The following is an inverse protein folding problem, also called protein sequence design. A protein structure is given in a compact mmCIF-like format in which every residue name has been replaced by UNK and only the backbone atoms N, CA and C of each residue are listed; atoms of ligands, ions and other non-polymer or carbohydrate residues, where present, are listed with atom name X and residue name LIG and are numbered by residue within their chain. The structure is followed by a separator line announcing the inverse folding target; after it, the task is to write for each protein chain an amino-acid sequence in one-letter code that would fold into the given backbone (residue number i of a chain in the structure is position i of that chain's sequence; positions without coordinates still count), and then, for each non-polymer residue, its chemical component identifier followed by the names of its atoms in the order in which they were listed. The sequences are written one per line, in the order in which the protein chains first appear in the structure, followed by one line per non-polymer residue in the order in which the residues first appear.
data_IF_446557138036
#
_entry.id   IF_446557138036
#
_cell.length_a   1.000
_cell.length_b   1.000
_cell.length_c   1.000
_cell.angle_alpha   90.00
_cell.angle_beta   90.00
_cell.angle_gamma   90.00
#
_symmetry.space_group_name_H-M   'P 1'
#
loop_
_entity.id
_entity.type
_entity.pdbx_description
1 polymer ?
#
# COMPACT_ATOMS: atom_id res chain seq x y z
N UNK A 1 -6.47 -12.85 56.12
CA UNK A 1 -6.98 -12.34 55.60
C UNK A 1 -6.58 -11.62 54.47
N UNK A 2 -6.81 -12.27 52.99
CA UNK A 2 -6.08 -12.58 51.85
C UNK A 2 -6.06 -11.34 50.50
N UNK A 3 -5.22 -10.83 50.52
CA UNK A 3 -5.19 -9.48 49.67
C UNK A 3 -4.77 -9.89 48.12
N UNK A 4 -4.73 -11.37 47.55
CA UNK A 4 -4.47 -11.06 46.04
C UNK A 4 -5.39 -10.79 45.08
N UNK A 5 -5.58 -9.07 45.19
CA UNK A 5 -6.43 -8.44 43.85
C UNK A 5 -6.06 -8.48 42.80
N UNK A 6 -7.06 -8.96 42.63
CA UNK A 6 -8.30 -8.77 40.93
C UNK A 6 -6.59 -7.97 40.12
N UNK A 7 -6.10 -8.52 39.16
CA UNK A 7 -5.31 -7.35 38.11
C UNK A 7 -6.26 -6.73 37.35
N UNK A 8 -6.40 -6.04 37.56
CA UNK A 8 -7.68 -4.72 36.64
C UNK A 8 -6.98 -4.31 35.51
N UNK A 9 -7.28 -4.21 34.22
CA UNK A 9 -6.63 -4.06 32.85
C UNK A 9 -6.48 -2.53 33.04
N UNK A 10 -5.97 -1.50 32.29
CA UNK A 10 -5.90 -0.27 32.36
C UNK A 10 -6.71 0.25 31.97
N UNK A 11 -6.81 1.41 33.14
CA UNK A 11 -8.40 2.14 33.14
C UNK A 11 -8.50 2.99 31.75
N UNK A 12 -9.72 2.84 31.29
CA UNK A 12 -10.02 2.97 30.28
C UNK A 12 -9.97 4.53 29.06
N UNK A 13 -10.02 5.64 30.68
CA UNK A 13 -9.42 7.30 29.87
C UNK A 13 -7.60 7.23 29.89
N UNK A 14 -6.79 6.33 30.52
CA UNK A 14 -5.44 6.37 30.75
C UNK A 14 -5.29 5.07 29.29
N UNK A 15 -6.27 4.70 28.83
CA UNK A 15 -5.80 3.66 27.77
C UNK A 15 -5.87 4.45 26.51
N UNK A 16 -7.12 5.14 26.56
CA UNK A 16 -7.60 6.02 25.63
C UNK A 16 -6.23 7.33 25.37
N UNK A 17 -5.97 7.99 26.38
CA UNK A 17 -4.82 8.78 26.38
C UNK A 17 -3.20 8.02 25.63
N UNK A 18 -3.23 6.82 26.23
CA UNK A 18 -1.92 6.38 25.60
C UNK A 18 -1.74 5.64 23.93
N UNK A 19 -3.34 5.35 24.03
CA UNK A 19 -3.51 4.76 22.33
C UNK A 19 -3.66 6.04 21.36
N UNK A 20 -4.50 7.30 21.83
CA UNK A 20 -4.29 8.56 21.38
C UNK A 20 -2.83 9.14 20.70
N UNK A 21 -1.90 8.82 22.12
CA UNK A 21 -0.58 9.70 21.84
C UNK A 21 -0.05 8.75 20.80
N UNK A 22 0.24 7.33 20.74
CA UNK A 22 1.09 6.35 19.92
C UNK A 22 0.12 6.83 18.57
N UNK A 23 -1.04 6.63 18.00
CA UNK A 23 -1.32 7.10 16.89
C UNK A 23 -0.92 8.86 16.45
N UNK A 24 -0.74 9.64 17.03
CA UNK A 24 -0.45 10.89 16.60
C UNK A 24 1.10 11.17 16.70
N UNK A 25 1.79 9.98 17.22
CA UNK A 25 3.60 10.08 17.09
C UNK A 25 4.08 8.32 16.46
N UNK A 26 3.16 8.50 15.42
CA UNK A 26 3.56 7.04 14.90
C UNK A 26 4.91 6.86 14.27
N UNK A 27 5.58 8.44 13.59
CA UNK A 27 7.31 8.42 13.27
C UNK A 27 7.96 8.36 14.26
N UNK A 28 7.75 8.34 15.45
CA UNK A 28 8.59 8.61 16.57
C UNK A 28 9.40 6.64 17.50
N UNK A 29 10.41 7.08 17.54
CA UNK A 29 10.98 5.36 18.36
C UNK A 29 10.31 5.33 19.27
N UNK A 30 10.41 4.19 19.12
CA UNK A 30 9.34 3.41 20.40
C UNK A 30 10.38 3.84 21.83
N UNK A 31 9.38 3.94 22.95
CA UNK A 31 9.68 4.19 24.48
C UNK A 31 8.63 4.38 25.33
N UNK A 32 9.21 2.79 25.85
CA UNK A 32 8.52 2.39 27.14
C UNK A 32 8.75 3.09 28.47
N UNK A 33 9.52 4.17 28.29
CA UNK A 33 9.41 4.52 29.50
C UNK A 33 8.30 6.15 29.68
N UNK A 34 8.86 6.72 28.49
CA UNK A 34 7.43 7.48 28.15
C UNK A 34 6.32 7.27 28.23
N UNK A 35 5.35 6.48 27.29
CA UNK A 35 4.60 5.75 27.34
C UNK A 35 4.15 5.20 29.30
N UNK A 36 4.62 4.83 30.15
CA UNK A 36 4.55 4.35 31.19
C UNK A 36 4.31 5.39 32.13
N UNK A 37 5.13 7.00 31.55
CA UNK A 37 5.08 8.16 32.87
C UNK A 37 3.62 8.76 32.14
N UNK A 38 3.06 8.89 30.83
CA UNK A 38 1.67 9.07 30.41
C UNK A 38 0.80 8.59 31.63
N UNK A 39 0.91 7.60 31.67
CA UNK A 39 -0.26 6.69 32.68
C UNK A 39 -0.10 7.08 34.17
N UNK A 40 1.06 7.79 34.37
CA UNK A 40 1.63 7.72 35.93
C UNK A 40 2.00 6.35 36.08
N UNK A 41 2.84 5.83 35.54
CA UNK A 41 2.72 4.20 36.26
C UNK A 41 4.09 3.46 36.00
N UNK A 42 4.61 2.75 36.90
CA UNK A 42 5.94 2.10 36.35
C UNK A 42 6.29 1.23 34.51
N UNK A 43 7.04 0.80 34.24
CA UNK A 43 6.89 0.17 33.02
C UNK A 43 6.60 -1.15 33.02
N UNK A 44 7.03 -1.58 33.90
CA UNK A 44 6.15 -2.78 34.46
C UNK A 44 4.93 -3.37 34.71
N UNK A 45 4.55 -2.23 35.36
CA UNK A 45 2.77 -2.32 35.54
C UNK A 45 2.25 -1.75 34.57
N UNK A 46 2.48 -0.72 33.57
CA UNK A 46 2.29 -0.10 32.34
C UNK A 46 2.16 -1.07 31.10
N UNK A 47 3.24 -2.30 31.34
CA UNK A 47 3.39 -2.86 30.05
C UNK A 47 2.11 -4.46 30.41
N UNK A 48 2.30 -4.42 31.57
CA UNK A 48 1.25 -5.87 31.64
C UNK A 48 -0.19 -5.52 31.51
N UNK A 49 -0.49 -4.16 32.27
CA UNK A 49 -1.75 -3.61 32.49
C UNK A 49 -2.37 -2.85 31.05
N UNK A 50 -1.49 -2.96 30.07
CA UNK A 50 -2.09 -2.37 29.09
C UNK A 50 -1.89 -3.68 27.79
N UNK A 51 -1.00 -4.78 28.21
CA UNK A 51 -1.19 -6.13 27.15
C UNK A 51 -2.49 -6.94 27.72
N UNK A 52 -3.13 -6.26 29.13
CA UNK A 52 -4.03 -7.53 29.49
C UNK A 52 -5.48 -6.62 28.96
N UNK A 53 -5.35 -4.76 28.28
CA UNK A 53 -6.20 -4.02 28.16
C UNK A 53 -6.48 -4.10 26.46
N UNK A 54 -5.20 -4.31 25.59
CA UNK A 54 -5.31 -4.57 24.23
C UNK A 54 -4.99 -5.54 23.84
N UNK A 55 -4.77 -6.93 24.63
CA UNK A 55 -3.64 -8.16 23.67
C UNK A 55 -2.73 -7.75 22.92
N UNK A 56 -2.09 -7.24 23.14
CA UNK A 56 -1.40 -6.30 22.32
C UNK A 56 0.16 -5.93 23.37
N UNK A 57 1.31 -6.49 23.72
CA UNK A 57 2.31 -5.17 24.03
C UNK A 57 2.28 -4.15 24.01
N UNK A 58 2.96 -2.87 24.00
CA UNK A 58 2.31 -1.38 23.63
C UNK A 58 3.50 -1.33 22.47
N UNK A 59 5.15 -1.89 22.54
CA UNK A 59 6.03 -2.18 20.97
C UNK A 59 4.85 -2.69 19.64
N UNK A 60 4.47 -3.53 20.04
CA UNK A 60 3.52 -4.39 18.57
C UNK A 60 2.34 -3.84 18.79
N UNK A 61 1.20 -3.01 19.49
CA UNK A 61 0.47 -1.98 18.93
C UNK A 61 1.15 -0.82 18.57
N UNK A 62 1.82 -0.21 18.88
CA UNK A 62 2.80 0.81 17.46
C UNK A 62 3.61 0.45 16.26
N UNK A 63 3.68 -0.77 16.54
CA UNK A 63 3.76 -1.35 15.00
C UNK A 63 2.81 -1.58 14.49
N UNK A 64 1.71 -2.19 14.45
CA UNK A 64 0.12 -2.70 14.05
C UNK A 64 -0.64 -1.38 13.26
N UNK A 65 -0.14 0.15 14.80
CA UNK A 65 -0.85 1.16 14.14
C UNK A 65 -0.07 1.51 12.74
N UNK A 66 1.42 1.46 12.79
CA UNK A 66 1.68 1.87 12.13
C UNK A 66 1.73 1.69 10.64
N UNK A 67 1.59 -0.06 10.64
CA UNK A 67 1.36 -0.35 9.14
C UNK A 67 -0.05 -0.04 8.82
N UNK A 68 -1.34 0.10 9.68
CA UNK A 68 -2.65 0.19 9.45
C UNK A 68 -2.30 2.05 8.75
N UNK A 69 -1.66 2.77 9.27
CA UNK A 69 -1.78 3.79 8.77
C UNK A 69 -0.35 4.10 7.17
N UNK A 70 0.26 3.44 7.36
CA UNK A 70 0.80 3.26 6.40
C UNK A 70 0.34 2.90 4.84
N UNK A 71 -0.35 1.61 4.99
CA UNK A 71 -1.56 0.99 4.29
C UNK A 71 -2.58 2.42 3.98
N UNK A 72 -3.00 2.91 4.78
CA UNK A 72 -4.11 4.34 4.79
C UNK A 72 -3.10 5.43 3.98
N UNK A 73 -1.95 6.06 4.15
CA UNK A 73 -1.54 6.38 3.18
C UNK A 73 -1.16 6.17 1.69
N UNK A 74 -0.62 4.99 1.57
CA UNK A 74 -0.83 4.49 0.51
C UNK A 74 -1.90 4.09 -0.41
N UNK A 75 -3.36 4.14 0.34
CA UNK A 75 -4.46 3.68 -0.34
C UNK A 75 -4.87 5.80 -0.54
N UNK A 76 -4.23 6.20 0.26
CA UNK A 76 -4.89 7.62 0.35
C UNK A 76 -3.70 8.67 -0.39
N UNK A 77 -2.76 8.04 -1.02
CA UNK A 77 -2.20 8.53 -2.07
C UNK A 77 -2.76 8.66 -3.38
N UNK A 78 -3.53 9.40 -3.80
CA UNK A 78 -3.97 9.59 -5.29
C UNK A 78 -3.22 9.86 -6.08
N UNK A 79 -2.54 9.04 -6.77
CA UNK A 79 -1.73 8.97 -8.43
C UNK A 79 -2.57 8.49 -9.17
N UNK A 80 -3.62 9.39 -9.63
CA UNK A 80 -4.28 8.48 -10.52
C UNK A 80 -3.15 8.23 -11.76
N UNK A 81 -3.61 7.20 -12.46
CA UNK A 81 -2.64 6.22 -13.03
C UNK A 81 -1.80 6.70 -14.20
N UNK A 82 -2.46 7.74 -14.54
CA UNK A 82 -2.45 8.49 -16.08
C UNK A 82 -1.95 10.04 -15.86
N UNK A 83 -1.71 10.34 -14.48
CA UNK A 83 -1.24 12.21 -14.15
C UNK A 83 0.00 12.18 -15.24
N UNK A 84 0.86 11.26 -15.02
CA UNK A 84 2.56 11.73 -15.98
C UNK A 84 2.50 11.31 -17.56
N UNK A 85 1.52 10.60 -17.64
CA UNK A 85 1.44 10.07 -19.03
C UNK A 85 2.25 10.95 -20.51
N UNK A 86 2.32 12.57 -19.76
CA UNK A 86 2.48 13.01 -20.64
C UNK A 86 4.35 13.28 -20.28
N UNK A 87 5.16 12.98 -19.37
CA UNK A 87 6.42 12.31 -19.06
C UNK A 87 6.88 11.15 -19.91
N UNK A 88 5.76 10.87 -20.18
CA UNK A 88 5.95 8.80 -21.36
C UNK A 88 6.06 9.44 -22.54
N UNK A 89 4.74 10.22 -23.17
CA UNK A 89 4.69 10.82 -24.24
C UNK A 89 5.40 12.15 -24.53
N UNK A 90 5.94 12.52 -26.18
CA UNK A 90 5.56 11.83 -27.26
C UNK A 90 7.39 10.99 -27.57
N UNK A 91 7.50 10.04 -26.47
CA UNK A 91 8.37 8.60 -27.08
C UNK A 91 7.29 8.05 -27.46
N UNK A 92 7.91 6.87 -28.71
CA UNK A 92 7.01 6.49 -29.06
C UNK A 92 6.27 5.40 -28.34
N UNK A 93 4.83 4.88 -28.07
CA UNK A 93 4.48 4.09 -27.49
C UNK A 93 3.41 2.68 -28.06
N UNK A 94 3.87 1.91 -27.50
CA UNK A 94 3.12 0.66 -28.15
C UNK A 94 2.37 -0.27 -26.91
N UNK A 95 1.25 0.09 -26.86
CA UNK A 95 0.52 -0.69 -25.77
C UNK A 95 -0.24 -2.06 -26.55
N UNK A 96 0.41 -2.94 -25.70
CA UNK A 96 -0.59 -4.54 -26.02
C UNK A 96 -1.18 -4.87 -24.81
N UNK A 97 -2.48 -5.39 -25.35
CA UNK A 97 -3.40 -5.58 -24.13
C UNK A 97 -4.45 -7.02 -24.49
N UNK A 98 -4.93 -7.89 -24.23
CA UNK A 98 -5.72 -9.22 -23.93
C UNK A 98 -7.29 -8.79 -24.22
N UNK A 99 -7.75 -8.57 -25.57
CA UNK A 99 -8.93 -8.94 -25.68
C UNK A 99 -10.06 -9.09 -24.00
N UNK A 100 -9.48 -10.26 -23.76
CA UNK A 100 -10.48 -10.45 -22.63
C UNK A 100 -10.00 -9.90 -20.96
N UNK A 101 -9.24 -9.15 -21.68
CA UNK A 101 -8.46 -8.61 -19.80
C UNK A 101 -9.18 -7.77 -19.28
N UNK A 102 -9.76 -8.26 -17.70
CA UNK A 102 -10.83 -6.60 -17.26
C UNK A 102 -9.62 -5.63 -17.30
N UNK A 103 -8.81 -5.72 -17.26
CA UNK A 103 -7.36 -4.30 -17.22
C UNK A 103 -7.84 -3.55 -18.94
N UNK A 104 -8.05 -3.84 -19.60
CA UNK A 104 -8.56 -3.30 -20.95
C UNK A 104 -8.09 -1.73 -21.22
N UNK A 105 -9.53 -1.56 -20.06
CA UNK A 105 -9.78 -0.22 -20.28
C UNK A 105 -8.61 0.80 -19.94
N UNK A 106 -7.97 0.05 -19.05
CA UNK A 106 -6.59 0.96 -18.66
C UNK A 106 -5.75 1.78 -19.39
N UNK A 107 -4.96 0.47 -20.78
CA UNK A 107 -4.41 0.55 -21.82
C UNK A 107 -5.11 1.58 -22.86
N UNK A 108 -6.29 1.59 -23.10
CA UNK A 108 -7.04 2.24 -23.72
C UNK A 108 -7.47 3.56 -23.23
N UNK A 109 -7.55 4.17 -22.17
CA UNK A 109 -7.33 5.37 -21.30
C UNK A 109 -6.04 6.43 -20.99
N UNK A 110 -5.05 5.32 -21.08
CA UNK A 110 -3.82 5.45 -21.45
C UNK A 110 -2.98 6.01 -23.04
N UNK A 111 -4.13 5.02 -23.81
CA UNK A 111 -3.75 5.76 -25.76
C UNK A 111 -4.65 6.80 -25.69
N UNK A 112 -5.58 6.81 -25.33
CA UNK A 112 -6.37 7.85 -25.50
C UNK A 112 -5.88 9.50 -25.09
N UNK A 113 -5.05 9.17 -23.86
CA UNK A 113 -4.21 10.78 -22.75
C UNK A 113 -2.80 10.41 -23.81
N UNK A 114 -2.28 9.66 -24.30
CA UNK A 114 -0.68 9.77 -24.91
C UNK A 114 -0.62 10.90 -26.02
N UNK A 115 0.27 11.36 -26.16
CA UNK A 115 0.54 12.22 -27.57
C UNK A 115 1.24 10.87 -28.58
N UNK A 116 1.08 11.45 -29.54
CA UNK A 116 1.50 10.83 -30.97
C UNK A 116 3.24 10.59 -30.82
N UNK A 117 3.93 9.63 -31.47
CA UNK A 117 3.57 8.68 -32.33
C UNK A 117 2.86 7.15 -31.00
N UNK A 118 1.61 6.84 -31.48
CA UNK A 118 1.67 5.73 -30.24
C UNK A 118 0.84 5.05 -31.08
N UNK A 119 0.61 3.27 -30.58
CA UNK A 119 0.06 2.29 -31.64
C UNK A 119 -0.88 1.84 -30.12
N UNK A 120 -2.00 0.98 -30.18
CA UNK A 120 -2.50 0.03 -29.81
C UNK A 120 -3.41 -1.07 -30.45
N UNK A 121 -2.61 -2.11 -30.23
CA UNK A 121 -3.04 -3.75 -30.45
C UNK A 121 -3.47 -4.62 -29.40
N UNK A 122 -4.82 -4.80 -29.77
CA UNK A 122 -5.82 -5.82 -29.10
C UNK A 122 -5.35 -7.23 -29.87
N UNK A 123 -5.51 -8.29 -28.63
CA UNK A 123 -4.98 -9.36 -28.97
C UNK A 123 -6.31 -10.21 -28.84
N UNK A 124 -6.45 -10.48 -29.91
CA UNK A 124 -8.33 -11.51 -29.78
C UNK A 124 -7.79 -12.89 -28.72
N UNK A 125 -9.42 -13.03 -28.06
CA UNK A 125 -9.26 -14.14 -27.57
C UNK A 125 -8.32 -14.13 -26.20
N UNK A 126 -7.36 -13.12 -26.30
CA UNK A 126 -6.43 -13.18 -25.19
C UNK A 126 -7.24 -12.52 -24.07
N UNK A 127 -6.31 -13.18 -22.77
CA UNK A 127 -6.98 -12.78 -21.47
C UNK A 127 -5.27 -11.69 -20.66
N UNK A 128 -5.52 -10.96 -19.33
CA UNK A 128 -4.07 -10.58 -18.65
C UNK A 128 -3.00 -11.28 -18.68
N UNK A 129 -2.93 -12.88 -18.66
CA UNK A 129 -2.05 -13.46 -17.98
C UNK A 129 -1.34 -14.41 -19.34
N UNK A 130 -2.22 -14.64 -20.12
CA UNK A 130 -1.95 -15.17 -21.65
C UNK A 130 -0.74 -14.05 -22.35
N UNK A 131 -0.27 -13.46 -22.30
CA UNK A 131 0.29 -12.58 -23.21
C UNK A 131 1.87 -12.47 -22.32
N UNK A 132 1.95 -13.36 -20.84
CA UNK A 132 3.17 -13.81 -20.24
C UNK A 132 4.00 -15.07 -20.31
N UNK A 133 3.43 -15.85 -20.76
CA UNK A 133 3.97 -17.16 -21.52
C UNK A 133 3.36 -18.28 -22.52
N UNK A 134 2.36 -17.73 -23.39
CA UNK A 134 1.73 -18.27 -24.47
C UNK A 134 2.20 -17.46 -25.69
N UNK A 135 3.45 -17.99 -25.82
CA UNK A 135 4.27 -17.44 -26.73
C UNK A 135 3.47 -17.19 -28.14
N UNK A 136 2.68 -18.39 -28.65
CA UNK A 136 1.76 -18.16 -29.86
C UNK A 136 0.80 -16.65 -29.61
N UNK A 137 0.40 -16.24 -28.89
CA UNK A 137 -0.38 -15.02 -28.51
C UNK A 137 0.29 -13.62 -28.26
N UNK A 138 1.66 -13.78 -28.21
CA UNK A 138 2.72 -12.81 -28.16
C UNK A 138 3.01 -12.37 -29.45
N UNK A 139 2.38 -10.33 -29.94
CA UNK A 139 2.82 -10.40 -31.41
C UNK A 139 4.63 -9.51 -31.16
N UNK A 140 5.18 -10.67 -31.36
CA UNK A 140 6.67 -10.64 -31.35
C UNK A 140 7.05 -9.52 -32.19
N UNK A 141 6.44 -10.03 -33.80
CA UNK A 141 6.78 -9.15 -35.05
C UNK A 141 6.06 -7.82 -35.25
N UNK A 142 4.82 -7.32 -34.60
CA UNK A 142 4.62 -6.45 -34.62
C UNK A 142 5.36 -5.39 -33.57
N UNK A 143 6.23 -6.17 -32.44
CA UNK A 143 6.74 -5.68 -31.43
C UNK A 143 8.00 -4.89 -32.52
N UNK A 144 8.79 -5.86 -33.04
CA UNK A 144 9.95 -5.43 -33.48
C UNK A 144 10.10 -4.49 -34.39
N UNK A 145 9.27 -4.64 -35.79
CA UNK A 145 8.58 -3.80 -36.33
C UNK A 145 8.42 -2.57 -36.06
N UNK A 146 7.94 -2.11 -34.75
CA UNK A 146 7.45 -0.79 -34.13
C UNK A 146 8.79 -0.37 -33.26
N UNK A 147 9.65 -1.15 -32.79
CA UNK A 147 10.85 -0.74 -32.29
C UNK A 147 11.81 0.10 -33.72
N UNK A 148 12.00 -1.13 -34.79
CA UNK A 148 12.58 -0.96 -35.94
C UNK A 148 12.41 0.78 -36.43
N UNK A 149 10.79 0.71 -36.83
CA UNK A 149 10.16 2.17 -37.14
C UNK A 149 10.56 3.33 -36.69
N UNK A 150 11.05 3.23 -34.82
CA UNK A 150 10.98 4.13 -34.03
C UNK A 150 11.86 4.65 -33.05
N UNK A 151 12.70 3.42 -33.14
CA UNK A 151 13.80 3.72 -32.36
C UNK A 151 14.93 3.55 -33.13
N UNK A 152 16.07 4.59 -33.11
CA UNK A 152 16.93 5.08 -33.65
C UNK A 152 17.88 5.58 -33.03
#
# INVERSE_FOLDING_TARGET
MDLRGASAALPGFKLKQVTDWIETHLDEEFDLDSLAAKADLSKFHFHRLFKQATGLSPAKFQLDARMKEARRRLRETNMPLLTYIKEISPRPILFIHGEKAHSRYFSETAYTAAAEPKELLIIPGASHVDLYDRMDKIPFERIAAFCAEHLK
#
